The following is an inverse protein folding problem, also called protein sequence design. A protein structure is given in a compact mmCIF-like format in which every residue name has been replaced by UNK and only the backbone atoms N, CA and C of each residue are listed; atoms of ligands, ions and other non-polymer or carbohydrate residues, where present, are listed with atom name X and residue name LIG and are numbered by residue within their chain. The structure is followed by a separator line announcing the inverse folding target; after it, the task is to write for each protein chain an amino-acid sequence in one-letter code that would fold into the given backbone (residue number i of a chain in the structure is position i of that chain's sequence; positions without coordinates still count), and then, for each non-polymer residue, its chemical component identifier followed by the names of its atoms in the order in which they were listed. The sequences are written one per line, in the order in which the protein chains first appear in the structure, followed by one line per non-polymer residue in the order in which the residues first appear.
data_IF_235688809625
#
_entry.id   IF_235688809625
#
_cell.length_a   1.000
_cell.length_b   1.000
_cell.length_c   1.000
_cell.angle_alpha   90.00
_cell.angle_beta   90.00
_cell.angle_gamma   90.00
#
_symmetry.space_group_name_H-M   'P 1'
#
loop_
_entity.id
_entity.type
_entity.pdbx_description
1 polymer ?
#
# COMPACT_ATOMS: atom_id res chain seq x y z
N UNK A 1 44.88 -5.02 34.26
CA UNK A 1 44.26 -4.02 34.77
C UNK A 1 43.98 -3.44 32.91
N UNK A 2 43.29 -3.66 32.48
CA UNK A 2 42.91 -3.36 30.93
C UNK A 2 41.94 -1.27 31.16
N UNK A 3 42.59 -0.42 31.09
CA UNK A 3 42.17 0.78 31.01
C UNK A 3 41.23 0.46 29.67
N UNK A 4 40.11 1.21 29.90
CA UNK A 4 38.88 1.05 29.26
C UNK A 4 38.66 2.48 28.34
N UNK A 5 39.64 3.15 27.65
CA UNK A 5 39.60 4.22 26.93
C UNK A 5 38.58 5.21 26.89
N UNK A 6 38.56 6.42 27.52
CA UNK A 6 37.15 7.49 27.41
C UNK A 6 36.95 7.48 25.82
N UNK A 7 35.33 6.86 26.06
CA UNK A 7 34.81 7.08 24.69
C UNK A 7 34.65 9.08 24.19
N UNK A 8 35.01 9.32 23.28
CA UNK A 8 35.29 10.77 22.53
C UNK A 8 33.98 10.97 22.48
N UNK A 9 33.50 12.33 22.75
CA UNK A 9 32.29 13.36 23.01
C UNK A 9 31.83 13.16 21.15
N UNK A 10 32.80 13.20 20.60
CA UNK A 10 32.23 13.55 18.90
C UNK A 10 31.22 12.07 18.48
N UNK A 11 32.22 10.90 18.94
CA UNK A 11 31.34 9.42 18.77
C UNK A 11 29.86 9.78 19.35
N UNK A 12 30.02 10.31 20.56
CA UNK A 12 28.40 10.10 21.77
C UNK A 12 27.34 10.92 20.23
N UNK A 13 28.07 12.16 19.82
CA UNK A 13 27.00 13.22 19.16
C UNK A 13 26.61 12.12 17.76
N UNK A 14 27.92 11.75 16.77
CA UNK A 14 27.45 10.99 15.82
C UNK A 14 26.72 9.99 16.21
N UNK A 15 26.89 8.87 17.28
CA UNK A 15 25.42 7.99 17.32
C UNK A 15 24.36 8.76 17.75
N UNK A 16 23.83 9.83 18.17
CA UNK A 16 22.85 10.62 18.24
C UNK A 16 22.44 10.99 17.16
N UNK A 17 23.21 11.40 15.90
CA UNK A 17 22.57 11.76 14.96
C UNK A 17 21.89 10.68 14.10
N UNK A 18 22.55 9.56 13.99
CA UNK A 18 22.75 8.45 13.10
C UNK A 18 20.78 7.92 14.08
N UNK A 19 21.48 7.72 15.51
CA UNK A 19 19.58 6.83 15.93
C UNK A 19 18.47 8.19 15.62
N UNK A 20 18.68 9.32 15.28
CA UNK A 20 17.26 10.34 15.35
C UNK A 20 17.57 10.26 13.68
N UNK A 21 18.09 9.89 13.16
CA UNK A 21 18.05 9.92 11.16
C UNK A 21 17.53 8.72 11.35
N UNK A 22 17.85 7.29 11.48
CA UNK A 22 17.05 6.00 11.54
C UNK A 22 15.43 6.25 12.11
N UNK A 23 15.23 7.11 13.14
CA UNK A 23 14.26 7.03 13.50
C UNK A 23 13.11 7.95 12.69
N UNK A 24 13.80 9.10 12.08
CA UNK A 24 12.71 10.21 11.49
C UNK A 24 12.71 9.28 9.78
N UNK A 25 13.43 8.58 9.03
CA UNK A 25 13.39 7.57 8.16
C UNK A 25 12.53 6.65 8.16
N UNK A 26 12.31 5.96 9.74
CA UNK A 26 11.10 4.80 9.53
C UNK A 26 9.68 5.29 10.07
N UNK A 27 9.47 6.59 10.58
CA UNK A 27 8.67 6.94 11.07
C UNK A 27 8.15 7.53 9.14
N UNK A 28 8.63 8.45 8.32
CA UNK A 28 8.23 8.57 7.07
C UNK A 28 8.50 7.92 6.28
N UNK A 29 9.13 6.35 6.28
CA UNK A 29 8.77 5.17 5.40
C UNK A 29 6.78 4.69 5.77
N UNK A 30 7.32 4.61 7.07
CA UNK A 30 5.82 3.87 7.79
C UNK A 30 4.87 4.62 7.03
N UNK A 31 4.81 6.14 7.42
CA UNK A 31 3.67 7.36 7.12
C UNK A 31 3.39 7.15 5.76
N UNK A 32 4.21 7.17 4.64
CA UNK A 32 4.61 7.57 3.28
C UNK A 32 3.86 6.08 2.84
N UNK A 33 4.35 5.41 3.21
CA UNK A 33 3.65 3.72 2.95
C UNK A 33 2.19 3.65 3.15
N UNK A 34 1.59 3.76 4.28
CA UNK A 34 0.39 3.63 4.78
C UNK A 34 -0.65 4.97 3.80
N UNK A 35 0.35 6.00 3.68
CA UNK A 35 -0.70 7.17 3.15
C UNK A 35 -0.96 6.19 1.55
N UNK A 36 0.21 6.16 0.65
CA UNK A 36 0.31 5.46 -0.84
C UNK A 36 -1.10 4.32 -0.81
N UNK A 37 -1.16 3.42 0.26
CA UNK A 37 -1.83 2.35 0.59
C UNK A 37 -3.65 2.92 0.61
N UNK A 38 -3.41 3.99 1.64
CA UNK A 38 -5.40 4.52 1.48
C UNK A 38 -5.19 5.41 0.02
N UNK A 39 -4.83 6.19 -0.50
CA UNK A 39 -4.99 6.84 -1.65
C UNK A 39 -5.25 6.07 -3.01
N UNK A 40 -4.35 4.74 -2.72
CA UNK A 40 -4.83 3.73 -4.19
C UNK A 40 -6.38 2.81 -3.81
N UNK A 41 -6.42 2.72 -2.65
CA UNK A 41 -7.88 2.19 -2.54
C UNK A 41 -8.88 3.33 -2.30
N UNK A 42 -8.83 4.42 -1.90
CA UNK A 42 -9.83 5.43 -2.26
C UNK A 42 -9.98 5.61 -4.01
N UNK A 43 -8.68 5.69 -4.16
CA UNK A 43 -8.73 6.06 -6.09
C UNK A 43 -9.59 4.53 -6.52
N UNK A 44 -9.39 3.73 -6.22
CA UNK A 44 -10.25 2.50 -6.34
C UNK A 44 -11.65 2.79 -6.25
N UNK A 45 -12.09 2.84 -5.09
CA UNK A 45 -13.22 3.34 -4.48
C UNK A 45 -13.87 4.91 -5.13
N UNK A 46 -13.49 5.32 -5.83
CA UNK A 46 -14.03 6.56 -6.48
C UNK A 46 -14.02 5.86 -7.85
N UNK A 47 -13.59 5.12 -8.49
CA UNK A 47 -13.42 4.77 -9.49
C UNK A 47 -14.86 3.75 -9.84
N UNK A 48 -14.49 2.83 -8.83
CA UNK A 48 -16.14 2.13 -9.04
C UNK A 48 -17.68 2.90 -8.71
N UNK A 49 -17.43 4.23 -7.56
CA UNK A 49 -18.39 4.91 -7.44
C UNK A 49 -18.70 6.04 -8.70
N UNK A 50 -18.01 6.08 -9.53
CA UNK A 50 -18.33 6.88 -10.90
C UNK A 50 -18.72 5.29 -11.94
N UNK A 51 -18.91 4.20 -12.11
CA UNK A 51 -19.21 3.51 -12.65
C UNK A 51 -20.60 3.22 -12.72
N UNK A 52 -20.34 3.03 -11.12
CA UNK A 52 -22.51 2.98 -10.72
C UNK A 52 -23.08 3.12 -10.77
N UNK A 53 -22.98 4.74 -10.69
CA UNK A 53 -23.65 5.63 -10.92
C UNK A 53 -24.65 6.18 -12.57
N UNK A 54 -23.97 5.69 -13.19
CA UNK A 54 -24.49 5.50 -14.99
C UNK A 54 -23.86 3.89 -15.55
N UNK A 55 -24.38 3.09 -14.84
CA UNK A 55 -23.93 1.68 -14.87
C UNK A 55 -24.37 1.17 -16.67
N UNK A 56 -23.56 0.83 -17.15
CA UNK A 56 -24.50 -0.20 -18.50
C UNK A 56 -23.29 -1.33 -18.30
N UNK A 57 -24.20 -2.84 -18.75
CA UNK A 57 -22.99 -3.77 -18.82
C UNK A 57 -23.38 -4.21 -20.35
N UNK A 58 -22.50 -4.96 -20.32
CA UNK A 58 -21.51 -5.57 -22.04
C UNK A 58 -21.37 -6.79 -21.54
N UNK A 59 -21.67 -7.58 -22.81
CA UNK A 59 -20.34 -8.90 -22.84
C UNK A 59 -19.10 -8.45 -23.71
N UNK A 60 -18.07 -8.31 -23.21
CA UNK A 60 -16.77 -7.67 -24.00
C UNK A 60 -15.90 -9.59 -24.70
N UNK A 61 -15.53 -9.06 -25.43
CA UNK A 61 -14.26 -9.96 -26.00
C UNK A 61 -12.61 -9.64 -25.50
N UNK A 62 -12.14 -10.57 -24.95
CA UNK A 62 -10.80 -10.35 -24.68
C UNK A 62 -9.93 -11.02 -25.42
N UNK A 63 -9.38 -9.53 -26.11
CA UNK A 63 -8.24 -9.15 -27.22
C UNK A 63 -7.02 -9.59 -26.87
N UNK A 64 -6.53 -8.93 -26.09
CA UNK A 64 -5.19 -9.15 -25.49
C UNK A 64 -5.07 -9.53 -23.88
N UNK A 65 -4.58 -9.91 -23.52
CA UNK A 65 -3.86 -10.37 -22.20
C UNK A 65 -2.22 -10.26 -21.65
N UNK A 66 -2.12 -9.11 -20.77
CA UNK A 66 -0.45 -8.78 -20.07
C UNK A 66 -1.01 -9.19 -18.64
N UNK A 67 0.69 -9.21 -18.10
CA UNK A 67 0.28 -9.17 -16.57
C UNK A 67 -0.18 -8.48 -15.93
N UNK A 68 -0.81 -6.89 -16.68
CA UNK A 68 -1.26 -5.94 -15.67
C UNK A 68 -2.45 -5.62 -16.23
N UNK A 69 -2.64 -5.97 -17.27
CA UNK A 69 -3.95 -5.36 -18.17
C UNK A 69 -4.36 -6.61 -19.25
N UNK A 70 -5.77 -6.85 -19.08
CA UNK A 70 -6.40 -7.04 -20.66
C UNK A 70 -7.18 -6.29 -21.10
N UNK A 71 -6.58 -5.99 -22.40
CA UNK A 71 -7.41 -4.83 -23.69
C UNK A 71 -8.82 -5.90 -24.06
N UNK A 72 -10.00 -5.50 -23.67
CA UNK A 72 -11.10 -6.14 -24.13
C UNK A 72 -12.03 -5.09 -25.24
N UNK A 73 -12.90 -5.58 -25.74
CA UNK A 73 -13.46 -4.84 -27.16
C UNK A 73 -15.24 -5.12 -26.76
N UNK A 74 -15.80 -4.47 -26.85
CA UNK A 74 -17.66 -4.27 -26.52
C UNK A 74 -18.37 -3.34 -27.13
N UNK A 75 -19.79 -3.87 -27.15
CA UNK A 75 -20.47 -3.10 -27.86
C UNK A 75 -20.98 -2.24 -26.57
N UNK A 76 -20.89 -0.73 -26.31
CA UNK A 76 -21.47 0.09 -25.32
C UNK A 76 -22.67 0.72 -26.12
N UNK A 77 -23.77 -0.49 -26.82
CA UNK A 77 -25.16 0.08 -27.05
C UNK A 77 -24.99 0.78 -28.45
N UNK A 78 -26.13 0.79 -28.88
CA UNK A 78 -26.64 1.32 -30.45
C UNK A 78 -25.51 1.30 -31.59
N UNK A 79 -24.91 -0.48 -31.23
CA UNK A 79 -23.79 -0.66 -32.44
C UNK A 79 -22.09 -0.15 -32.49
N UNK A 80 -22.00 0.49 -31.32
CA UNK A 80 -20.62 1.28 -30.94
C UNK A 80 -19.95 0.16 -30.26
N UNK A 81 -18.78 -0.07 -31.39
CA UNK A 81 -17.91 -0.98 -30.24
C UNK A 81 -16.64 0.23 -29.53
N UNK A 82 -16.46 -0.82 -28.47
CA UNK A 82 -15.47 0.74 -27.91
C UNK A 82 -14.42 -0.80 -27.72
N UNK A 83 -12.99 -0.08 -27.43
CA UNK A 83 -11.82 -0.32 -26.93
C UNK A 83 -11.27 0.63 -26.14
N UNK A 84 -11.70 0.26 -24.75
CA UNK A 84 -11.12 1.33 -23.90
C UNK A 84 -9.69 1.22 -23.65
N UNK A 85 -9.27 2.16 -24.06
CA UNK A 85 -7.66 2.68 -23.79
C UNK A 85 -6.80 1.96 -22.62
N UNK A 86 -7.22 2.33 -21.61
CA UNK A 86 -6.95 1.79 -20.13
C UNK A 86 -6.73 0.08 -20.04
N UNK A 87 -7.97 -0.80 -20.74
CA UNK A 87 -8.34 -1.75 -20.77
C UNK A 87 -8.18 -2.15 -19.24
N UNK A 88 -8.82 -3.30 -18.80
CA UNK A 88 -8.86 -3.77 -17.26
C UNK A 88 -7.79 -4.15 -16.99
N UNK A 89 -7.65 -3.55 -15.46
CA UNK A 89 -6.75 -4.07 -14.73
C UNK A 89 -6.92 -5.37 -13.76
N UNK A 90 -5.61 -5.82 -13.75
CA UNK A 90 -5.21 -6.95 -13.01
C UNK A 90 -6.56 -8.41 -13.37
N UNK A 91 -5.84 -8.60 -14.58
CA UNK A 91 -6.95 -9.46 -15.53
C UNK A 91 -6.94 -11.11 -14.99
N UNK A 92 -6.46 -11.90 -13.67
CA UNK A 92 -6.46 -12.55 -12.82
C UNK A 92 -7.33 -13.43 -13.57
N UNK A 93 -7.25 -14.46 -14.07
CA UNK A 93 -8.41 -15.35 -14.65
C UNK A 93 -9.11 -15.31 -16.02
N UNK A 94 -8.25 -13.93 -16.77
CA UNK A 94 -8.74 -13.96 -18.15
C UNK A 94 -7.63 -14.69 -18.91
N UNK A 95 -8.71 -15.21 -20.24
CA UNK A 95 -7.57 -15.85 -21.11
C UNK A 95 -8.10 -14.73 -22.54
N UNK A 96 -7.59 -14.65 -23.52
CA UNK A 96 -7.64 -14.16 -24.17
C UNK A 96 -8.27 -14.80 -25.58
N UNK A 97 -8.63 -14.31 -26.38
CA UNK A 97 -10.06 -14.87 -26.50
C UNK A 97 -11.68 -15.16 -25.78
N UNK A 98 -11.56 -15.10 -24.34
CA UNK A 98 -12.59 -15.44 -23.97
C UNK A 98 -13.76 -14.54 -23.91
N UNK A 99 -14.95 -14.43 -23.74
CA UNK A 99 -16.20 -13.25 -23.40
C UNK A 99 -16.16 -13.37 -22.05
N UNK A 100 -16.42 -11.87 -21.52
CA UNK A 100 -16.51 -12.06 -20.07
C UNK A 100 -17.98 -10.75 -20.45
N UNK A 101 -18.66 -10.41 -18.83
CA UNK A 101 -19.30 -9.80 -18.56
C UNK A 101 -18.72 -8.53 -18.21
N UNK A 102 -18.78 -7.25 -18.92
CA UNK A 102 -17.90 -6.00 -18.13
C UNK A 102 -19.26 -5.33 -17.90
N UNK A 103 -19.05 -4.42 -16.66
CA UNK A 103 -19.64 -2.96 -15.87
C UNK A 103 -19.20 -1.68 -16.72
N UNK A 104 -19.75 -0.69 -17.28
CA UNK A 104 -18.91 0.78 -17.59
C UNK A 104 -19.60 1.55 -17.98
N UNK A 105 -19.06 2.87 -17.41
CA UNK A 105 -19.92 4.09 -17.15
C UNK A 105 -20.40 4.34 -18.37
N UNK A 106 -21.75 4.72 -18.75
CA UNK A 106 -22.38 5.08 -20.01
C UNK A 106 -21.96 6.30 -20.60
N UNK A 107 -21.74 7.52 -19.31
CA UNK A 107 -20.79 8.27 -20.37
C UNK A 107 -19.31 8.68 -20.60
N UNK A 108 -19.21 7.25 -20.16
CA UNK A 108 -17.57 7.67 -20.56
C UNK A 108 -16.88 5.76 -20.70
N UNK A 109 -17.13 4.96 -21.93
CA UNK A 109 -17.09 3.54 -21.63
C UNK A 109 -15.38 3.26 -21.54
N UNK A 110 -14.81 4.55 -21.25
CA UNK A 110 -12.85 3.63 -20.91
C UNK A 110 -13.17 3.72 -19.50
N UNK A 111 -13.99 3.91 -18.51
CA UNK A 111 -14.01 3.56 -17.57
C UNK A 111 -14.68 2.33 -17.58
N UNK A 112 -14.16 0.73 -17.37
CA UNK A 112 -14.66 -0.64 -17.67
C UNK A 112 -14.09 -1.31 -16.57
N UNK A 113 -14.96 -2.19 -15.67
CA UNK A 113 -14.53 -2.90 -14.59
C UNK A 113 -14.93 -4.79 -15.69
N UNK A 114 -14.64 -5.70 -15.35
CA UNK A 114 -15.19 -6.77 -14.88
C UNK A 114 -16.38 -6.97 -13.97
N UNK A 115 -17.76 -7.83 -14.59
CA UNK A 115 -18.54 -7.20 -13.48
C UNK A 115 -18.63 -8.62 -12.54
N UNK A 116 -19.15 -8.67 -11.46
CA UNK A 116 -18.60 -8.73 -10.01
C UNK A 116 -17.38 -8.05 -9.30
N UNK A 117 -16.54 -7.64 -9.86
CA UNK A 117 -14.89 -7.20 -9.36
C UNK A 117 -15.38 -5.93 -9.05
N UNK A 118 -15.04 -5.41 -7.86
CA UNK A 118 -15.19 -4.27 -7.07
C UNK A 118 -13.68 -3.87 -6.64
N UNK A 119 -13.48 -2.55 -6.11
CA UNK A 119 -12.47 -2.03 -5.44
C UNK A 119 -11.98 -3.13 -3.84
N UNK A 120 -12.66 -3.90 -4.04
CA UNK A 120 -12.08 -4.44 -2.60
C UNK A 120 -11.19 -5.50 -3.13
N UNK A 121 -10.79 -5.95 -4.35
CA UNK A 121 -9.80 -7.11 -5.49
C UNK A 121 -8.42 -5.97 -4.52
N UNK A 122 -8.98 -4.53 -4.93
CA UNK A 122 -7.55 -3.63 -4.78
C UNK A 122 -6.76 -3.54 -3.41
N UNK A 123 -7.58 -3.90 -2.31
CA UNK A 123 -7.16 -3.84 -0.60
C UNK A 123 -6.12 -4.61 -0.20
N UNK A 124 -6.15 -5.76 -0.89
CA UNK A 124 -5.11 -6.96 -0.50
C UNK A 124 -3.70 -6.68 -1.06
N UNK A 125 -3.74 -6.36 -2.22
CA UNK A 125 -2.29 -5.70 -3.10
C UNK A 125 -2.24 -4.76 -1.90
N UNK A 126 -2.91 -3.63 -2.05
CA UNK A 126 -2.50 -1.89 -1.14
C UNK A 126 -1.86 -2.41 0.00
N UNK A 127 -2.38 -3.13 0.94
CA UNK A 127 -2.17 -3.45 2.37
C UNK A 127 -0.77 -4.23 2.34
N UNK A 128 -0.50 -5.44 1.14
CA UNK A 128 0.81 -5.94 1.27
C UNK A 128 1.89 -5.31 1.64
N UNK A 129 2.27 -4.34 1.05
CA UNK A 129 3.36 -3.23 1.17
C UNK A 129 3.44 -2.62 2.51
N UNK A 130 2.73 -1.84 3.46
CA UNK A 130 2.61 -1.30 4.57
C UNK A 130 2.64 -2.36 5.36
N UNK A 131 2.25 -3.86 5.35
CA UNK A 131 2.23 -4.78 6.21
C UNK A 131 3.83 -4.86 6.37
N UNK A 132 4.31 -4.91 5.06
CA UNK A 132 5.51 -5.27 5.65
C UNK A 132 6.87 -4.38 6.10
N UNK A 133 6.22 -2.95 5.78
CA UNK A 133 7.20 -1.95 5.88
C UNK A 133 6.83 -1.34 7.16
N UNK A 134 6.01 -1.00 7.52
CA UNK A 134 5.53 -0.81 8.92
C UNK A 134 5.86 -1.66 10.15
N UNK A 135 5.91 -2.46 10.39
CA UNK A 135 6.57 -3.68 11.10
C UNK A 135 8.34 -3.62 10.80
N UNK A 136 8.50 -3.41 10.01
CA UNK A 136 10.12 -2.96 9.65
C UNK A 136 10.64 -1.61 10.56
N UNK A 137 9.70 -0.89 9.97
CA UNK A 137 9.98 0.47 10.72
C UNK A 137 9.85 0.69 11.95
N UNK A 138 8.76 0.03 12.74
CA UNK A 138 8.77 0.17 14.00
C UNK A 138 9.70 -0.55 14.60
N UNK A 139 10.54 -1.62 14.23
CA UNK A 139 11.52 -2.68 14.61
C UNK A 139 12.91 -1.19 14.43
N UNK A 140 12.96 -0.46 13.19
CA UNK A 140 14.07 -0.12 13.25
C UNK A 140 13.94 1.29 14.60
N UNK A 141 12.32 1.50 14.54
CA UNK A 141 12.51 3.18 15.49
C UNK A 141 12.85 2.06 17.63
N UNK A 142 12.38 1.26 17.62
CA UNK A 142 12.61 0.43 18.50
C UNK A 142 14.02 0.01 19.06
N UNK A 143 14.78 -0.12 17.51
CA UNK A 143 16.22 -0.21 18.01
C UNK A 143 17.08 1.19 18.10
N UNK A 144 16.35 2.07 17.42
CA UNK A 144 17.51 3.22 17.59
C UNK A 144 16.83 3.90 18.59
N UNK A 145 15.80 3.45 19.68
CA UNK A 145 15.25 4.29 21.06
C UNK A 145 15.76 3.93 21.85
N UNK A 146 16.53 4.99 22.78
CA UNK A 146 17.46 4.72 23.74
C UNK A 146 16.69 3.64 24.87
N UNK A 147 16.88 2.80 25.32
CA UNK A 147 16.93 1.60 26.65
C UNK A 147 16.91 2.27 27.82
N UNK A 148 15.78 3.43 28.14
CA UNK A 148 15.63 3.62 29.38
C UNK A 148 15.61 2.50 30.64
N UNK A 149 17.01 1.70 31.03
CA UNK A 149 17.05 1.40 32.09
C UNK A 149 16.36 1.87 33.35
N UNK A 150 15.12 1.22 33.68
CA UNK A 150 14.52 1.46 35.07
C UNK A 150 15.27 0.95 35.63
N UNK A 151 16.15 2.01 36.54
CA UNK A 151 16.88 1.97 37.78
C UNK A 151 15.61 1.49 39.07
N UNK A 152 16.15 -0.02 39.17
CA UNK A 152 15.12 -0.42 40.60
C UNK A 152 15.41 0.37 41.81
N UNK A 153 14.21 1.22 42.30
CA UNK A 153 14.47 2.10 43.43
C UNK A 153 15.15 1.51 44.45
N UNK A 154 16.26 1.78 44.84
CA UNK A 154 17.21 1.75 46.46
C UNK A 154 16.13 1.83 46.90
N UNK A 155 15.77 0.44 47.96
CA UNK A 155 15.32 0.38 49.07
C UNK A 155 16.22 0.31 49.68
N UNK A 156 16.16 1.88 50.48
CA UNK A 156 16.89 2.27 51.80
C UNK A 156 16.53 2.04 52.66
N UNK A 157 17.27 0.52 53.09
CA UNK A 157 17.40 0.11 54.68
C UNK A 157 17.28 1.26 55.53
N UNK A 158 16.64 1.87 56.05
CA UNK A 158 17.04 2.28 57.50
C UNK A 158 17.18 1.35 58.97
N UNK A 159 18.58 1.68 58.67
CA UNK A 159 18.81 0.88 60.14
C UNK A 159 18.88 1.62 61.14
N UNK A 160 17.75 1.21 62.14
CA UNK A 160 17.14 2.08 63.25
C UNK A 160 18.13 1.13 64.20
N UNK A 161 19.23 2.00 64.80
CA UNK A 161 20.01 1.40 66.22
C UNK A 161 18.61 2.08 67.28
#
# INVERSE_FOLDING_TARGET
MTATAPVSARQIRRARRIRWGVRVVAVTAGAFSLLTAVLLVLACFINDQRIDRDMGSATAFVTEVTDRRAAVEFDAGGGRTVRPVTGVFYPTGLVEGQRVQVEFRRANPDLVRVSGRSWTVAVVPALSVPAVVVPLAALAYAAASPRVHRAAPRVRRTVSR
#
